data_IF_122115336014
#
_entry.id   IF_122115336014
#
_cell.length_a   1.000
_cell.length_b   1.000
_cell.length_c   1.000
_cell.angle_alpha   90.00
_cell.angle_beta   90.00
_cell.angle_gamma   90.00
#
_symmetry.space_group_name_H-M   'P 1'
#
loop_
_entity.id
_entity.type
_entity.pdbx_description
1 polymer ?
#
# COMPACT_ATOMS: atom_id res chain seq x y z
N UNK A 1 -9.98 19.51 -14.11
CA UNK A 1 -8.80 18.87 -15.15
C UNK A 1 -7.46 19.01 -14.48
N UNK A 2 -6.52 18.13 -14.61
CA UNK A 2 -5.13 18.07 -13.74
C UNK A 2 -4.25 19.06 -14.89
N UNK A 3 -2.96 19.63 -14.43
CA UNK A 3 -2.22 20.10 -15.52
C UNK A 3 -1.26 19.11 -15.89
N UNK A 4 -1.46 18.46 -15.44
CA UNK A 4 -0.78 17.13 -16.49
C UNK A 4 -1.23 16.04 -17.44
N UNK A 5 -2.86 16.14 -17.23
CA UNK A 5 -3.54 16.10 -17.99
C UNK A 5 -3.27 16.32 -19.83
N UNK A 6 -3.56 18.15 -19.23
CA UNK A 6 -2.94 19.15 -20.21
C UNK A 6 -1.87 18.84 -21.05
N UNK A 7 -0.94 18.53 -19.99
CA UNK A 7 0.77 18.60 -20.85
C UNK A 7 0.28 17.09 -21.86
N UNK A 8 0.05 16.11 -21.24
CA UNK A 8 -0.06 15.37 -22.26
C UNK A 8 -1.19 15.28 -23.77
N UNK A 9 -1.76 15.96 -23.87
CA UNK A 9 -3.11 16.50 -24.73
C UNK A 9 -2.13 17.05 -25.24
N UNK A 10 -1.18 17.82 -25.24
CA UNK A 10 -0.53 19.22 -25.90
C UNK A 10 0.88 18.11 -26.40
N UNK A 11 1.68 16.98 -26.02
CA UNK A 11 2.54 16.27 -26.06
C UNK A 11 1.76 15.65 -27.65
N UNK A 12 0.83 14.89 -27.61
CA UNK A 12 0.35 13.56 -28.11
C UNK A 12 0.11 14.16 -29.58
N UNK A 13 0.14 15.19 -30.15
CA UNK A 13 -0.02 15.72 -31.58
C UNK A 13 1.59 15.86 -32.63
N UNK A 14 2.53 16.29 -31.09
CA UNK A 14 4.06 16.49 -31.14
C UNK A 14 4.40 14.71 -31.93
N UNK A 15 4.09 14.06 -31.34
CA UNK A 15 4.27 12.46 -30.93
C UNK A 15 4.99 11.57 -32.41
N UNK A 16 4.23 11.61 -33.54
CA UNK A 16 4.31 11.42 -34.42
C UNK A 16 4.69 9.80 -34.48
N UNK A 17 5.44 9.40 -35.21
CA UNK A 17 5.82 7.73 -34.72
C UNK A 17 7.27 7.55 -33.31
N UNK A 18 6.92 8.48 -32.74
CA UNK A 18 8.05 8.48 -31.41
C UNK A 18 7.18 7.84 -30.06
N UNK A 19 8.02 6.86 -29.59
CA UNK A 19 7.50 6.26 -28.01
C UNK A 19 7.45 7.28 -26.76
N UNK A 20 6.48 7.74 -26.18
CA UNK A 20 6.23 8.62 -24.85
C UNK A 20 7.02 7.47 -23.77
N UNK A 21 7.72 7.73 -22.78
CA UNK A 21 7.77 6.95 -21.64
C UNK A 21 7.77 7.92 -20.70
N UNK A 22 6.81 7.49 -19.84
CA UNK A 22 6.50 8.13 -18.13
C UNK A 22 7.08 7.25 -16.94
N UNK A 23 7.76 7.69 -16.42
CA UNK A 23 8.23 7.19 -15.35
C UNK A 23 7.65 7.26 -14.49
N UNK A 24 7.49 6.41 -13.21
CA UNK A 24 6.84 6.66 -11.73
C UNK A 24 7.61 5.79 -10.98
N UNK A 25 7.19 6.49 -9.82
CA UNK A 25 7.96 5.71 -8.61
C UNK A 25 7.36 4.18 -7.90
N UNK A 26 8.14 3.77 -7.83
CA UNK A 26 7.79 2.11 -7.89
C UNK A 26 7.17 1.41 -8.68
N UNK A 27 6.15 0.77 -8.15
CA UNK A 27 5.56 -0.08 -9.26
C UNK A 27 3.93 0.71 -9.78
N UNK A 28 3.96 0.97 -11.00
CA UNK A 28 2.35 1.75 -11.40
C UNK A 28 1.17 0.60 -10.82
N UNK A 29 1.11 -0.65 -10.80
CA UNK A 29 0.26 -1.70 -10.24
C UNK A 29 -0.36 -0.96 -9.45
N UNK A 30 0.39 -0.60 -8.39
CA UNK A 30 -0.37 -0.38 -6.74
C UNK A 30 -0.21 1.33 -7.04
N UNK A 31 -1.51 1.73 -6.84
CA UNK A 31 -2.20 3.43 -6.13
C UNK A 31 -1.98 4.16 -7.13
N UNK A 32 -1.38 3.59 -8.36
CA UNK A 32 -1.39 4.61 -9.85
C UNK A 32 -2.66 4.34 -10.94
N UNK A 33 -3.54 3.45 -10.46
CA UNK A 33 -4.15 2.95 -11.68
C UNK A 33 -5.15 4.20 -12.26
N UNK A 34 -5.58 5.26 -11.81
CA UNK A 34 -6.21 6.57 -11.93
C UNK A 34 -5.64 7.05 -13.37
N UNK A 35 -4.17 6.98 -13.13
CA UNK A 35 -3.20 7.74 -13.90
C UNK A 35 -3.63 7.38 -15.08
N UNK A 36 -3.08 5.43 -14.89
CA UNK A 36 -3.11 4.77 -16.11
C UNK A 36 -4.43 4.52 -17.10
N UNK A 37 -5.36 4.70 -16.51
CA UNK A 37 -7.12 4.68 -17.13
C UNK A 37 -6.56 5.84 -17.92
N UNK A 38 -6.52 7.31 -17.33
CA UNK A 38 -6.41 8.49 -18.07
C UNK A 38 -5.29 8.47 -19.06
N UNK A 39 -4.13 7.79 -19.13
CA UNK A 39 -3.03 7.46 -20.15
C UNK A 39 -3.86 7.08 -20.88
N UNK A 40 -4.05 5.56 -21.11
CA UNK A 40 -5.61 4.94 -22.20
C UNK A 40 -6.23 6.25 -22.87
N UNK A 41 -7.11 6.84 -22.20
CA UNK A 41 -8.29 7.44 -22.60
C UNK A 41 -7.10 8.52 -23.89
N UNK A 42 -6.24 9.33 -23.41
CA UNK A 42 -5.50 10.15 -24.13
C UNK A 42 -4.78 9.63 -25.36
N UNK A 43 -3.91 8.38 -25.31
CA UNK A 43 -3.05 7.46 -25.96
C UNK A 43 -3.73 6.39 -26.80
N UNK A 44 -4.36 6.10 -26.05
CA UNK A 44 -5.42 4.90 -26.53
C UNK A 44 -4.84 3.40 -26.39
N UNK A 45 -3.33 3.07 -26.40
CA UNK A 45 -2.70 1.91 -26.25
C UNK A 45 -1.56 2.56 -25.88
N UNK A 46 -1.38 1.90 -23.80
CA UNK A 46 -0.01 1.71 -23.40
C UNK A 46 0.27 0.80 -22.86
N UNK A 47 1.47 0.66 -23.04
CA UNK A 47 2.15 -0.74 -22.41
C UNK A 47 2.61 -0.68 -21.02
N UNK A 48 2.59 -1.61 -19.72
CA UNK A 48 2.84 -1.10 -18.43
C UNK A 48 4.38 -2.11 -18.46
N UNK A 49 5.30 -1.33 -18.26
CA UNK A 49 6.42 -1.65 -17.73
C UNK A 49 6.64 -1.68 -16.05
N UNK A 50 6.31 -3.09 -15.27
CA UNK A 50 6.46 -3.38 -14.10
C UNK A 50 7.62 -3.48 -13.23
N UNK A 51 7.29 -2.11 -12.15
CA UNK A 51 8.87 -2.17 -11.30
C UNK A 51 8.56 -3.15 -9.83
N UNK A 52 9.57 -2.67 -8.83
CA UNK A 52 9.51 -3.00 -8.02
C UNK A 52 8.76 -1.91 -7.12
N UNK A 53 7.57 -2.62 -6.28
CA UNK A 53 6.89 -2.72 -5.36
C UNK A 53 7.41 -2.05 -4.19
N UNK A 54 6.72 -0.86 -3.38
CA UNK A 54 6.90 -1.03 -1.53
C UNK A 54 6.21 -1.89 -0.89
N UNK A 55 5.34 -2.26 -1.69
CA UNK A 55 4.67 -3.61 -0.87
C UNK A 55 4.99 -4.76 -0.98
N UNK A 56 5.87 -5.18 -1.96
CA UNK A 56 6.76 -6.40 -2.32
C UNK A 56 8.13 -6.44 -1.33
N UNK A 57 8.69 -5.13 -1.16
CA UNK A 57 9.84 -5.13 0.05
C UNK A 57 9.17 -5.18 1.09
N UNK A 58 8.13 -4.23 1.55
CA UNK A 58 7.65 -4.35 3.39
C UNK A 58 7.25 -5.56 3.80
N UNK A 59 6.50 -6.41 2.17
CA UNK A 59 5.93 -7.84 2.75
C UNK A 59 7.20 -8.61 3.27
N UNK A 60 8.46 -8.88 2.30
CA UNK A 60 9.41 -9.03 2.04
C UNK A 60 10.42 -9.12 3.42
N UNK A 61 10.09 -7.69 4.31
CA UNK A 61 11.06 -7.79 5.38
C UNK A 61 10.33 -8.14 6.31
N UNK A 62 9.07 -8.05 6.75
CA UNK A 62 8.40 -7.95 7.25
C UNK A 62 8.34 -10.05 7.53
N UNK A 63 8.51 -10.45 6.36
CA UNK A 63 8.10 -12.15 6.48
C UNK A 63 6.99 -11.96 5.83
N UNK A 64 6.41 -12.07 5.57
CA UNK A 64 4.70 -11.99 5.19
C UNK A 64 4.60 -12.62 3.37
N UNK A 65 4.21 -13.67 3.11
CA UNK A 65 3.98 -13.88 1.86
C UNK A 65 2.65 -13.43 1.16
N UNK A 66 2.24 -13.13 0.32
CA UNK A 66 1.95 -11.64 -0.31
C UNK A 66 0.54 -12.74 -1.15
N UNK A 67 0.90 -13.88 -1.16
CA UNK A 67 -0.19 -15.15 -1.57
C UNK A 67 -1.20 -15.31 -0.35
N UNK A 68 -1.09 -15.25 0.94
CA UNK A 68 -1.43 -15.42 1.82
C UNK A 68 -1.91 -14.12 2.76
N UNK A 69 -1.66 -13.01 2.35
CA UNK A 69 -2.07 -11.57 2.33
C UNK A 69 -3.27 -10.50 1.73
N UNK A 70 -3.72 -9.58 2.78
CA UNK A 70 -4.29 -8.98 1.38
C UNK A 70 -3.85 -7.14 1.70
N UNK A 71 -3.83 -6.61 0.19
CA UNK A 71 -3.08 -6.07 -0.11
C UNK A 71 -4.17 -4.72 -0.25
N UNK A 72 -4.18 -3.70 0.47
CA UNK A 72 -5.19 -2.75 0.91
C UNK A 72 -4.28 -1.50 0.44
N UNK A 73 -5.24 -0.51 -0.48
CA UNK A 73 -4.57 0.95 -0.70
C UNK A 73 -5.13 1.69 -0.06
N UNK A 74 -5.32 2.58 0.92
CA UNK A 74 -6.21 4.05 1.45
C UNK A 74 -5.41 4.97 0.31
N UNK A 75 -4.22 5.43 -0.41
CA UNK A 75 -3.88 6.15 -1.01
C UNK A 75 -4.59 6.22 -2.49
N UNK A 76 -5.90 6.93 -1.88
CA UNK A 76 -6.68 7.39 -3.15
C UNK A 76 -7.68 8.41 -2.79
N UNK A 77 -8.44 8.99 -4.04
CA UNK A 77 -8.83 10.39 -3.71
C UNK A 77 -10.48 10.30 -3.32
N UNK A 78 -10.86 9.00 -3.90
CA UNK A 78 -12.46 9.02 -2.89
C UNK A 78 -12.54 8.54 -1.48
N UNK A 79 -13.89 8.69 -1.33
CA UNK A 79 -14.24 7.99 0.05
C UNK A 79 -13.14 6.85 0.71
N UNK A 80 -13.07 6.50 1.69
CA UNK A 80 -12.20 5.46 1.99
C UNK A 80 -12.79 4.20 3.04
N UNK A 81 -14.62 4.57 3.42
CA UNK A 81 -14.96 3.72 4.33
C UNK A 81 -15.21 2.15 3.54
N UNK A 82 -15.10 1.94 2.66
CA UNK A 82 -15.11 0.61 2.01
C UNK A 82 -14.08 -0.27 2.03
N UNK A 83 -12.64 0.62 2.06
CA UNK A 83 -11.25 0.16 2.53
C UNK A 83 -10.95 -0.11 3.68
N UNK A 84 -11.97 1.07 5.05
CA UNK A 84 -11.82 0.77 6.61
C UNK A 84 -12.33 -0.85 6.56
N UNK A 85 -13.90 -1.07 6.14
CA UNK A 85 -14.12 -2.43 6.01
C UNK A 85 -13.56 -3.44 5.84
N UNK A 86 -12.89 -3.23 4.76
CA UNK A 86 -12.14 -4.21 3.95
C UNK A 86 -11.26 -4.50 5.42
N UNK A 87 -10.08 -3.85 5.40
CA UNK A 87 -9.12 -3.56 6.52
C UNK A 87 -9.57 -4.70 8.10
N UNK A 88 -10.97 -3.96 8.09
CA UNK A 88 -11.18 -4.89 9.69
C UNK A 88 -11.96 -6.56 8.89
N UNK A 89 -12.46 -6.50 7.73
CA UNK A 89 -12.75 -8.02 7.43
C UNK A 89 -11.82 -8.83 7.41
N UNK A 90 -10.25 -8.57 6.53
CA UNK A 90 -9.24 -8.94 6.68
C UNK A 90 -8.22 -9.74 7.53
N UNK A 91 -8.26 -8.44 9.14
CA UNK A 91 -8.11 -8.58 9.92
C UNK A 91 -9.01 -9.67 11.04
N UNK A 92 -10.24 -9.48 10.65
CA UNK A 92 -11.00 -10.78 11.20
C UNK A 92 -10.98 -12.01 11.10
N UNK A 93 -10.92 -11.98 9.26
CA UNK A 93 -10.97 -13.28 8.95
C UNK A 93 -9.30 -14.27 9.12
N UNK A 94 -7.92 -13.74 9.78
CA UNK A 94 -6.77 -14.08 10.13
C UNK A 94 -5.98 -13.33 8.98
N UNK A 95 -6.25 -12.52 8.25
CA UNK A 95 -5.18 -12.42 6.67
C UNK A 95 -3.97 -11.90 7.41
N UNK A 96 -2.54 -11.89 6.98
CA UNK A 96 -1.43 -10.33 7.00
C UNK A 96 -2.38 -9.61 5.96
N UNK A 97 -2.22 -8.42 6.19
CA UNK A 97 -2.60 -7.53 5.61
C UNK A 97 -1.23 -6.29 5.08
N UNK A 98 -0.74 -5.89 3.69
CA UNK A 98 0.05 -4.97 4.02
C UNK A 98 -0.84 -3.63 3.20
N UNK A 99 -0.64 -2.92 3.93
CA UNK A 99 -1.43 -1.45 3.70
C UNK A 99 -0.60 -0.19 3.33
N UNK A 100 -1.40 0.44 2.09
CA UNK A 100 -0.53 1.96 1.99
C UNK A 100 -1.59 2.80 2.59
N UNK A 101 -0.95 3.68 3.89
CA UNK A 101 -1.73 4.71 4.40
C UNK A 101 -2.46 6.08 3.33
N UNK A 102 -3.27 7.05 4.20
CA UNK A 102 -3.80 7.90 3.43
C UNK A 102 -3.25 9.50 3.90
N UNK A 103 -2.04 9.78 3.06
CA UNK A 103 -1.18 11.04 3.94
C UNK A 103 -1.87 12.28 3.41
N UNK A 104 -2.85 12.61 3.21
CA UNK A 104 -3.01 14.12 3.29
C UNK A 104 -3.47 14.95 4.53
N UNK A 105 -2.14 15.55 5.07
CA UNK A 105 -2.50 16.41 6.42
C UNK A 105 -3.30 17.75 6.51
N UNK A 106 -3.27 17.96 5.05
CA UNK A 106 -4.44 19.48 4.93
C UNK A 106 -5.40 19.37 4.57
N UNK A 107 -5.91 18.04 4.67
CA UNK A 107 -7.46 17.67 4.66
C UNK A 107 -7.70 16.43 5.43
N UNK A 108 -8.13 16.81 6.24
CA UNK A 108 -8.48 16.02 7.43
C UNK A 108 -9.41 14.76 7.23
N UNK A 109 -10.37 14.85 6.61
CA UNK A 109 -11.22 14.05 5.86
C UNK A 109 -10.46 12.63 4.83
N UNK A 110 -9.03 12.91 4.47
CA UNK A 110 -8.25 12.33 3.24
C UNK A 110 -6.62 11.98 4.48
N UNK A 111 -7.24 12.20 5.54
CA UNK A 111 -6.43 11.87 6.15
C UNK A 111 -6.42 10.65 7.04
N UNK A 112 -5.31 9.20 7.69
CA UNK A 112 -5.58 8.30 7.88
C UNK A 112 -4.38 7.35 7.84
N UNK A 113 -3.28 8.24 8.49
CA UNK A 113 -1.90 7.29 8.66
C UNK A 113 -2.09 6.31 9.75
N UNK A 114 -0.82 5.74 10.49
CA UNK A 114 -0.68 4.72 11.37
C UNK A 114 -1.15 4.82 12.78
N UNK A 115 -1.03 5.84 12.80
CA UNK A 115 -1.29 6.48 14.55
C UNK A 115 -3.40 6.56 14.09
N UNK A 116 -3.80 6.74 13.24
CA UNK A 116 -5.53 7.28 12.86
C UNK A 116 -6.02 5.86 12.77
N UNK A 117 -4.98 4.98 11.97
CA UNK A 117 -5.62 3.67 11.46
C UNK A 117 -5.65 2.62 13.14
N UNK A 118 -4.52 3.06 13.55
CA UNK A 118 -4.38 2.50 15.44
C UNK A 118 -5.81 2.49 16.22
N UNK A 119 -5.97 4.09 16.10
CA UNK A 119 -7.14 4.67 16.94
C UNK A 119 -8.56 3.87 16.31
N UNK A 120 -8.54 3.94 15.24
CA UNK A 120 -9.81 3.13 14.71
C UNK A 120 -10.15 1.98 14.84
N UNK A 121 -8.89 1.18 14.52
CA UNK A 121 -9.04 -0.25 15.00
C UNK A 121 -9.32 -0.69 16.55
N UNK A 122 -8.71 -0.12 17.34
CA UNK A 122 -9.11 -0.05 19.00
C UNK A 122 -10.78 0.71 18.91
N UNK A 123 -11.25 1.49 18.54
CA UNK A 123 -12.72 1.88 18.49
C UNK A 123 -13.50 1.01 18.01
N UNK A 124 -12.93 0.21 17.26
CA UNK A 124 -13.88 -1.18 16.39
C UNK A 124 -13.51 -2.52 17.28
N UNK A 125 -13.01 -2.17 18.12
CA UNK A 125 -13.00 -3.26 19.42
C UNK A 125 -11.88 -3.97 19.01
N UNK A 126 -10.91 -4.19 18.35
CA UNK A 126 -9.72 -4.87 18.06
C UNK A 126 -8.87 -4.95 19.22
N UNK A 127 -8.36 -6.43 19.59
CA UNK A 127 -7.37 -6.21 20.65
C UNK A 127 -6.04 -5.60 20.30
N UNK A 128 -5.68 -3.82 19.90
CA UNK A 128 -4.47 -3.41 19.29
C UNK A 128 -3.25 -3.74 20.13
N UNK A 129 -3.21 -4.32 21.57
CA UNK A 129 -2.17 -4.57 22.05
C UNK A 129 -1.06 -5.84 21.68
N UNK A 130 -2.18 -7.05 21.45
CA UNK A 130 -1.09 -7.91 20.83
C UNK A 130 -1.19 -8.25 19.32
N UNK A 131 -1.49 -7.28 18.92
CA UNK A 131 -1.69 -7.32 17.39
C UNK A 131 -0.78 -6.74 16.69
N UNK A 132 0.65 -7.49 15.72
CA UNK A 132 1.95 -7.34 15.57
C UNK A 132 1.44 -6.31 14.36
N UNK A 133 2.47 -5.48 14.05
CA UNK A 133 2.75 -4.65 13.21
C UNK A 133 3.76 -3.95 12.67
N UNK A 134 4.68 -3.78 11.36
CA UNK A 134 5.77 -3.29 10.97
C UNK A 134 5.31 -1.75 10.25
N UNK A 135 6.08 -0.55 10.55
CA UNK A 135 5.61 0.13 9.28
C UNK A 135 6.79 0.41 9.08
N UNK A 136 7.14 0.32 7.57
CA UNK A 136 8.12 1.02 6.77
C UNK A 136 8.04 2.15 6.13
N UNK A 137 8.77 3.47 6.49
CA UNK A 137 8.97 4.53 5.67
C UNK A 137 10.12 5.03 4.91
N UNK A 138 10.09 5.70 3.64
CA UNK A 138 10.94 5.83 2.42
C UNK A 138 11.58 4.20 1.76
N UNK A 139 11.02 3.19 1.74
CA UNK A 139 11.50 2.14 1.98
C UNK A 139 12.44 2.01 0.85
N UNK A 140 13.62 1.24 0.99
CA UNK A 140 14.83 1.12 -0.24
C UNK A 140 15.39 2.43 -0.35
N UNK A 141 15.17 3.67 0.16
CA UNK A 141 16.38 4.72 0.22
C UNK A 141 17.16 4.72 1.21
N UNK A 142 18.35 5.97 0.57
CA UNK A 142 19.12 5.95 1.65
C UNK A 142 18.59 6.49 3.37
N UNK A 143 17.27 7.18 3.20
CA UNK A 143 16.64 7.56 4.34
C UNK A 143 15.60 6.66 5.11
N UNK A 144 15.40 5.36 4.69
CA UNK A 144 14.92 4.08 5.03
C UNK A 144 14.90 4.42 6.67
N UNK A 145 13.32 3.81 7.10
CA UNK A 145 13.40 3.60 8.83
C UNK A 145 12.18 2.52 8.68
N UNK A 146 12.28 2.20 9.88
CA UNK A 146 11.22 0.68 10.44
C UNK A 146 10.73 0.52 11.53
N UNK A 147 9.60 0.84 11.99
CA UNK A 147 9.21 0.62 13.20
C UNK A 147 8.44 -0.63 13.25
N UNK A 148 8.58 -1.50 14.65
CA UNK A 148 8.56 -3.06 14.84
C UNK A 148 7.86 -2.70 16.10
N UNK A 149 6.47 -3.00 16.46
CA UNK A 149 5.75 -3.43 17.70
C UNK A 149 4.33 -3.45 17.33
N UNK A 150 3.37 -3.44 18.43
CA UNK A 150 1.97 -3.17 18.80
C UNK A 150 1.47 -2.33 17.62
N UNK A 151 -0.01 -2.52 17.44
CA UNK A 151 -0.81 -1.89 17.03
C UNK A 151 -0.83 -0.70 17.88
N UNK A 152 -1.20 -0.79 19.41
CA UNK A 152 -1.37 0.05 20.12
C UNK A 152 0.34 1.03 20.26
N UNK A 153 1.16 0.61 19.54
CA UNK A 153 2.46 1.83 20.38
C UNK A 153 2.65 2.45 19.05
N UNK A 154 1.72 2.37 17.70
CA UNK A 154 1.31 3.73 17.03
C UNK A 154 0.59 4.56 17.27
N UNK A 155 0.13 4.54 18.28
CA UNK A 155 -1.22 5.76 18.85
C UNK A 155 -0.29 7.13 19.27
N UNK A 156 -0.47 7.84 18.33
CA UNK A 156 0.24 9.74 18.66
C UNK A 156 1.78 9.70 18.46
N UNK A 157 1.92 8.60 17.45
CA UNK A 157 3.51 8.82 16.40
C UNK A 157 2.63 8.92 14.85
N UNK A 158 4.05 9.95 14.99
CA UNK A 158 3.89 10.49 13.59
C UNK A 158 5.28 9.63 12.77
N UNK A 159 4.01 9.47 11.44
CA UNK A 159 5.27 8.77 10.59
C UNK A 159 4.53 9.66 9.27
N UNK A 160 6.05 9.41 8.05
CA UNK A 160 6.07 10.08 6.77
C UNK A 160 4.44 9.56 5.77
N UNK A 161 4.81 10.43 4.98
CA UNK A 161 3.80 9.98 3.66
C UNK A 161 4.72 8.68 2.50
N UNK A 162 5.33 8.35 2.82
CA UNK A 162 5.65 7.71 1.77
C UNK A 162 5.96 6.14 3.19
N UNK A 163 4.99 6.27 3.96
CA UNK A 163 4.82 4.87 4.82
C UNK A 163 4.07 3.71 4.15
N UNK A 164 4.34 2.33 4.15
CA UNK A 164 4.06 1.29 4.23
C UNK A 164 3.74 -0.08 5.44
N UNK A 165 2.30 -0.25 5.90
CA UNK A 165 1.77 -0.96 7.06
C UNK A 165 1.95 -2.30 6.62
N UNK A 166 2.19 -3.15 7.71
CA UNK A 166 2.29 -4.56 7.47
C UNK A 166 1.91 -4.98 8.70
N UNK A 167 0.56 -5.94 9.04
CA UNK A 167 -0.13 -6.53 9.87
C UNK A 167 0.46 -7.92 9.74
N UNK A 168 1.11 -8.09 10.71
CA UNK A 168 1.29 -9.68 10.56
C UNK A 168 0.36 -10.55 11.54
N UNK A 169 -0.26 -11.55 10.93
CA UNK A 169 -1.25 -12.43 11.46
C UNK A 169 -0.96 -13.47 10.85
N UNK A 170 -0.26 -13.50 10.37
CA UNK A 170 0.31 -15.45 10.04
C UNK A 170 1.29 -16.31 10.86
N UNK A 171 0.70 -16.83 10.99
CA UNK A 171 1.55 -17.72 12.53
C UNK A 171 2.88 -18.77 11.21
N UNK A 172 3.90 -18.22 11.74
CA UNK A 172 4.60 -19.17 11.54
C UNK A 172 4.24 -20.83 11.43
N UNK A 173 3.20 -21.44 12.39
CA UNK A 173 2.87 -22.61 12.04
C UNK A 173 2.38 -22.87 11.07
N UNK A 174 1.66 -22.10 10.13
CA UNK A 174 0.74 -22.81 9.06
C UNK A 174 2.14 -23.16 7.36
N UNK A 175 3.21 -22.90 8.05
CA UNK A 175 4.03 -22.55 7.34
C UNK A 175 4.92 -23.80 7.46
N UNK A 176 5.19 -23.95 8.46
CA UNK A 176 5.82 -25.52 8.74
C UNK A 176 5.32 -26.70 8.58
N UNK A 177 4.33 -27.01 8.81
CA UNK A 177 3.51 -27.91 8.28
C UNK A 177 3.23 -27.90 6.68
N UNK A 178 3.52 -27.73 6.25
CA UNK A 178 4.17 -28.22 4.72
C UNK A 178 5.57 -28.42 4.42
N UNK A 179 6.57 -27.67 5.38
CA UNK A 179 7.79 -28.47 5.19
C UNK A 179 8.49 -30.09 5.24
N UNK A 180 7.37 -30.76 5.42
CA UNK A 180 7.40 -31.94 6.29
C UNK A 180 7.16 -33.11 5.39
N UNK A 181 6.04 -32.52 4.24
CA UNK A 181 5.18 -33.13 3.25
C UNK A 181 6.65 -34.11 2.26
N UNK A 182 7.82 -33.36 2.33
CA UNK A 182 8.68 -33.53 1.52
C UNK A 182 9.82 -35.10 1.70
N UNK A 183 9.56 -35.17 2.86
CA UNK A 183 10.69 -35.79 3.48
C UNK A 183 10.01 -37.98 3.46
N UNK A 184 8.71 -37.71 3.36
CA UNK A 184 8.21 -38.84 3.22
C UNK A 184 8.06 -39.79 1.48
#
# INVERSE_FOLDING_TARGET
>A
MNDQEKSYQKILPELGDKTLVIPFTGDVNFSESEVVDRLIEIFGEVEIVPGISSIQVAASRAKVPLDKSKVITMHVTTPIEDKKLELQKALIDGFSVVLVPRPWPKQPDKHFMPSEIAIYLRENGFETTKMKVHVFEAITTENETNFEGTVKDLEGKEFSDLSVMVFNQASLDSYMNYRWQWEN
#
